data_IF_582280807831
#
_entry.id   IF_582280807831
#
_cell.length_a   1.000
_cell.length_b   1.000
_cell.length_c   1.000
_cell.angle_alpha   90.00
_cell.angle_beta   90.00
_cell.angle_gamma   90.00
#
_symmetry.space_group_name_H-M   'P 1'
#
loop_
_entity.id
_entity.type
_entity.pdbx_description
1 polymer ?
#
# COMPACT_ATOMS: atom_id res chain seq x y z
N UNK A 1 -2.54 -18.99 -12.52
CA UNK A 1 -3.47 -18.12 -13.21
C UNK A 1 -3.61 -16.67 -13.13
N UNK A 2 -2.73 -16.10 -14.10
CA UNK A 2 -2.82 -14.31 -13.88
C UNK A 2 -4.40 -13.53 -14.83
N UNK A 3 -5.17 -13.66 -13.97
CA UNK A 3 -6.36 -13.09 -14.79
C UNK A 3 -6.22 -11.71 -15.07
N UNK A 4 -6.11 -11.41 -16.63
CA UNK A 4 -6.71 -10.04 -16.65
C UNK A 4 -7.21 -9.62 -16.27
N UNK A 5 -6.59 -8.07 -15.29
CA UNK A 5 -7.39 -7.09 -14.88
C UNK A 5 -7.03 -5.98 -16.28
N UNK A 6 -8.29 -5.79 -16.42
CA UNK A 6 -8.45 -5.00 -17.54
C UNK A 6 -7.56 -3.68 -17.29
N UNK A 7 -6.74 -3.43 -18.27
CA UNK A 7 -5.63 -2.76 -18.44
C UNK A 7 -5.84 -1.23 -18.43
N UNK A 8 -7.20 -0.85 -18.91
CA UNK A 8 -7.91 0.15 -18.98
C UNK A 8 -8.50 0.99 -17.88
N UNK A 9 -8.55 0.54 -16.73
CA UNK A 9 -9.26 1.01 -15.62
C UNK A 9 -8.93 -0.24 -14.36
N UNK A 10 -8.02 -0.41 -14.08
CA UNK A 10 -7.54 -1.15 -12.78
C UNK A 10 -8.27 -1.14 -11.48
N UNK A 11 -8.78 -1.71 -10.75
CA UNK A 11 -9.37 -1.73 -9.46
C UNK A 11 -9.04 -2.12 -8.32
N UNK A 12 -9.03 -1.13 -7.13
CA UNK A 12 -8.36 -0.77 -5.76
C UNK A 12 -9.28 -0.77 -4.82
N UNK A 13 -9.22 -2.16 -4.00
CA UNK A 13 -9.52 -2.39 -2.79
C UNK A 13 -8.50 -2.07 -1.54
N UNK A 14 -8.42 -0.57 -1.05
CA UNK A 14 -7.61 -0.30 0.29
C UNK A 14 -8.88 -0.38 1.22
N UNK A 15 -8.20 -0.72 2.75
CA UNK A 15 -8.87 -0.73 3.80
C UNK A 15 -8.71 0.27 5.14
N UNK A 16 -10.09 0.52 5.32
CA UNK A 16 -10.12 1.30 6.47
C UNK A 16 -8.96 1.42 7.61
N UNK A 17 -9.01 0.58 8.23
CA UNK A 17 -8.11 -0.12 9.39
C UNK A 17 -6.77 0.28 9.47
N UNK A 18 -6.17 0.50 7.69
CA UNK A 18 -4.93 1.20 7.57
C UNK A 18 -4.78 2.54 7.13
N UNK A 19 -5.92 2.77 6.61
CA UNK A 19 -6.22 4.17 5.45
C UNK A 19 -7.21 4.85 6.49
N UNK A 20 -7.45 5.51 7.50
CA UNK A 20 -8.30 6.07 8.20
C UNK A 20 -8.67 7.24 7.25
N UNK A 21 -7.70 7.81 6.60
CA UNK A 21 -8.19 9.42 5.77
C UNK A 21 -8.99 8.59 4.09
N UNK A 22 -9.25 7.33 3.95
CA UNK A 22 -9.99 7.32 2.64
C UNK A 22 -11.60 7.49 2.63
N UNK A 23 -11.51 8.08 1.69
CA UNK A 23 -12.93 8.75 0.93
C UNK A 23 -14.25 8.78 1.94
N UNK A 24 -14.64 9.65 2.83
CA UNK A 24 -16.03 9.19 3.79
C UNK A 24 -17.15 8.67 3.05
N UNK A 25 -17.26 9.08 1.63
CA UNK A 25 -18.51 8.68 0.68
C UNK A 25 -17.94 8.30 -0.79
N UNK A 26 -19.07 7.89 -1.74
CA UNK A 26 -18.75 7.47 -2.75
C UNK A 26 -18.28 9.30 -3.17
N UNK A 27 -17.51 9.46 -4.37
CA UNK A 27 -17.53 10.58 -4.71
C UNK A 27 -16.82 11.88 -4.31
N UNK A 28 -16.44 11.17 -2.58
CA UNK A 28 -15.43 12.48 -1.88
C UNK A 28 -13.46 12.11 -2.35
N UNK A 29 -13.38 12.91 -2.55
CA UNK A 29 -11.49 12.93 -2.10
C UNK A 29 -11.22 12.58 -0.75
N UNK A 30 -10.11 11.91 -0.71
CA UNK A 30 -9.47 11.30 0.75
C UNK A 30 -8.10 10.72 0.54
N UNK A 31 -7.65 10.24 1.23
CA UNK A 31 -5.78 10.31 1.27
C UNK A 31 -5.83 8.47 1.67
N UNK A 32 -4.88 7.96 1.13
CA UNK A 32 -4.64 6.61 1.18
C UNK A 32 -3.19 6.54 1.83
N UNK A 33 -2.26 5.53 2.36
CA UNK A 33 -1.21 5.23 2.98
C UNK A 33 -0.54 3.75 2.59
N UNK A 34 0.62 4.00 1.19
CA UNK A 34 0.87 2.54 0.43
C UNK A 34 2.51 2.70 0.43
N UNK A 35 3.10 1.92 0.24
CA UNK A 35 4.27 1.55 0.17
C UNK A 35 4.79 1.06 -1.50
N UNK A 36 3.42 1.09 -2.21
CA UNK A 36 3.44 1.14 -3.36
C UNK A 36 3.72 2.18 -4.17
N UNK A 37 4.46 1.95 -5.34
CA UNK A 37 4.31 3.32 -6.27
C UNK A 37 3.64 3.32 -7.61
N UNK A 38 3.39 1.84 -7.88
CA UNK A 38 2.27 1.30 -8.77
C UNK A 38 0.98 1.02 -8.89
N UNK A 39 0.52 1.66 -7.26
CA UNK A 39 -0.86 2.73 -6.93
C UNK A 39 -0.85 3.78 -7.76
N UNK A 40 0.27 4.69 -8.31
CA UNK A 40 0.44 6.07 -8.49
C UNK A 40 -0.24 5.72 -9.87
N UNK A 41 -0.63 6.50 -10.35
CA UNK A 41 -1.61 6.34 -11.94
C UNK A 41 -3.04 7.25 -12.14
N UNK A 42 -3.07 7.23 -13.43
CA UNK A 42 -4.30 7.98 -14.32
C UNK A 42 -5.70 7.54 -13.96
N UNK A 43 -6.18 6.61 -13.48
CA UNK A 43 -7.39 6.09 -12.99
C UNK A 43 -7.65 4.81 -12.17
N UNK A 44 -8.27 4.90 -11.31
CA UNK A 44 -8.52 3.56 -10.41
C UNK A 44 -10.50 3.24 -9.88
N UNK A 45 -10.74 2.25 -10.48
CA UNK A 45 -12.26 1.65 -9.84
C UNK A 45 -11.55 1.33 -8.18
N UNK A 46 -12.80 2.41 -7.65
CA UNK A 46 -12.09 2.65 -6.13
C UNK A 46 -13.40 1.50 -4.87
N UNK A 47 -12.95 0.36 -4.51
CA UNK A 47 -13.86 -0.45 -3.57
C UNK A 47 -13.47 -0.46 -2.51
N UNK A 48 -14.20 -0.13 -1.64
CA UNK A 48 -14.00 0.09 -0.29
C UNK A 48 -14.95 -1.08 0.49
N UNK A 49 -14.25 -1.82 1.58
CA UNK A 49 -15.08 -2.59 2.40
C UNK A 49 -15.83 -2.18 3.64
N UNK A 50 -16.93 -3.07 3.14
CA UNK A 50 -18.35 -2.98 4.24
C UNK A 50 -17.79 -3.46 5.65
N UNK A 51 -17.69 -2.92 6.52
CA UNK A 51 -16.75 -3.71 7.92
C UNK A 51 -17.91 -4.13 8.43
N UNK A 52 -19.04 -4.02 8.46
CA UNK A 52 -20.16 -3.83 9.16
C UNK A 52 -20.98 -5.28 8.82
N UNK A 53 -21.38 -6.17 7.51
CA UNK A 53 -21.82 -7.03 6.96
C UNK A 53 -20.75 -8.47 6.81
N UNK A 54 -21.65 -9.64 7.03
CA UNK A 54 -21.23 -10.56 6.65
C UNK A 54 -22.49 -11.57 5.70
N UNK A 55 -21.77 -12.05 3.99
CA UNK A 55 -20.50 -12.11 3.86
C UNK A 55 -19.68 -10.35 3.45
N UNK A 56 -18.12 -10.83 3.64
CA UNK A 56 -17.44 -8.91 3.14
C UNK A 56 -18.48 -8.69 2.10
N UNK A 57 -18.76 -7.45 1.60
CA UNK A 57 -18.87 -7.01 0.98
C UNK A 57 -18.75 -5.56 0.42
N UNK A 58 -17.97 -5.14 -1.14
CA UNK A 58 -17.39 -3.99 -1.28
C UNK A 58 -18.53 -2.99 -1.76
N UNK A 59 -17.98 -1.57 -1.78
CA UNK A 59 -19.31 -0.62 -2.38
C UNK A 59 -17.76 -0.10 -3.38
N UNK A 60 -18.37 0.24 -4.51
CA UNK A 60 -17.92 1.07 -5.64
C UNK A 60 -17.90 2.32 -5.39
N UNK A 61 -17.01 3.18 -4.84
CA UNK A 61 -17.28 4.43 -4.66
C UNK A 61 -16.52 5.68 -5.74
N UNK A 62 -16.14 5.20 -6.92
CA UNK A 62 -15.97 5.47 -7.56
C UNK A 62 -14.77 5.54 -8.79
N UNK A 63 -14.47 6.29 -9.90
CA UNK A 63 -13.18 6.04 -10.70
C UNK A 63 -11.73 7.76 -9.90
N UNK A 64 -11.13 6.99 -9.87
CA UNK A 64 -10.19 7.76 -9.22
C UNK A 64 -8.64 8.19 -9.89
N UNK A 65 -8.13 9.14 -9.50
CA UNK A 65 -6.89 9.56 -9.83
C UNK A 65 -6.17 9.20 -8.53
N UNK A 66 -5.40 9.05 -8.82
CA UNK A 66 -3.68 8.83 -7.56
C UNK A 66 -2.21 9.55 -7.92
N UNK A 67 -2.45 10.61 -6.87
CA UNK A 67 -1.29 11.29 -7.10
C UNK A 67 -0.54 10.89 -5.06
N UNK A 68 1.17 11.33 -5.63
CA UNK A 68 1.48 10.98 -4.58
C UNK A 68 1.64 12.31 -3.87
N UNK A 69 1.00 12.61 -3.01
CA UNK A 69 1.27 14.29 -2.37
C UNK A 69 2.40 14.65 -0.97
N UNK A 70 2.89 13.48 -0.97
CA UNK A 70 4.13 13.55 0.46
C UNK A 70 4.43 12.33 0.97
N UNK A 71 5.19 12.30 1.84
CA UNK A 71 5.11 11.02 3.05
C UNK A 71 5.24 11.60 4.64
N UNK A 72 4.40 10.20 4.49
CA UNK A 72 4.22 10.05 6.43
C UNK A 72 5.41 10.29 7.14
N UNK A 73 5.39 11.33 8.15
CA UNK A 73 6.66 11.48 8.98
C UNK A 73 6.72 10.79 10.01
N UNK A 74 7.72 10.74 10.69
CA UNK A 74 7.65 9.57 11.65
C UNK A 74 7.02 10.09 13.14
N UNK A 75 7.08 11.13 12.91
CA UNK A 75 5.80 12.04 14.16
C UNK A 75 4.00 11.65 13.58
N UNK A 76 4.15 12.05 12.40
CA UNK A 76 2.67 11.39 11.43
C UNK A 76 2.26 10.10 12.10
N UNK A 77 3.58 9.56 11.66
CA UNK A 77 3.35 7.77 11.97
C UNK A 77 2.83 6.90 13.56
N UNK A 78 4.19 8.24 14.23
CA UNK A 78 3.86 7.73 15.44
C UNK A 78 2.73 8.08 16.30
N UNK A 79 1.76 9.38 15.56
CA UNK A 79 0.75 9.60 16.32
C UNK A 79 -0.29 8.98 15.40
N UNK A 80 -0.58 7.86 14.47
CA UNK A 80 -1.43 7.12 13.99
C UNK A 80 -1.98 6.04 15.78
N UNK A 81 -3.15 5.28 15.64
CA UNK A 81 -3.73 4.68 16.36
C UNK A 81 -3.08 3.19 16.42
N UNK A 82 -2.04 2.85 17.33
CA UNK A 82 -1.34 1.15 17.35
C UNK A 82 -1.97 -0.08 16.62
N UNK A 83 -3.32 0.08 16.22
CA UNK A 83 -3.82 -1.05 15.46
C UNK A 83 -3.37 -0.66 13.77
N UNK A 84 -3.54 0.69 13.73
CA UNK A 84 -3.06 1.39 12.05
C UNK A 84 -1.92 1.07 11.80
N UNK A 85 -0.71 1.71 12.72
CA UNK A 85 0.36 1.30 12.75
C UNK A 85 1.05 -0.17 12.48
N UNK A 86 0.35 -0.77 13.17
CA UNK A 86 0.57 -2.43 13.45
C UNK A 86 0.36 -3.38 11.55
N UNK A 87 -0.98 -2.66 11.36
CA UNK A 87 -1.38 -3.01 9.89
C UNK A 87 -0.75 -2.82 8.73
N UNK A 88 -0.46 -1.07 8.64
CA UNK A 88 0.44 -0.69 8.21
C UNK A 88 2.06 -1.67 7.94
N UNK A 89 2.44 -1.34 9.12
CA UNK A 89 3.79 -1.92 9.17
C UNK A 89 4.05 -3.87 8.77
N UNK A 90 2.36 -4.35 8.81
CA UNK A 90 2.25 -5.58 8.19
C UNK A 90 1.84 -6.13 7.27
N UNK A 91 1.42 -4.81 6.40
CA UNK A 91 1.53 -5.02 4.87
C UNK A 91 2.95 -4.45 4.21
N UNK A 92 3.73 -3.82 4.68
CA UNK A 92 5.17 -3.26 4.60
C UNK A 92 5.53 -4.94 4.71
N UNK A 93 5.65 -5.69 5.69
CA UNK A 93 6.39 -6.92 5.98
C UNK A 93 6.01 -8.16 5.67
N UNK A 94 4.83 -8.17 5.38
CA UNK A 94 4.09 -9.85 4.62
C UNK A 94 3.99 -9.57 3.14
N UNK A 95 3.72 -8.66 2.61
CA UNK A 95 3.41 -8.02 1.22
C UNK A 95 4.64 -8.61 0.12
N UNK A 96 4.77 -9.14 -1.03
CA UNK A 96 5.41 -9.62 -2.04
C UNK A 96 5.76 -8.04 -2.85
N UNK A 97 5.20 -7.00 -2.90
CA UNK A 97 5.31 -6.29 -3.69
C UNK A 97 6.54 -5.99 -3.65
N UNK A 98 7.13 -5.13 -4.67
CA UNK A 98 8.88 -4.97 -4.92
C UNK A 98 9.06 -3.61 -3.63
N UNK A 99 8.35 -2.86 -3.39
CA UNK A 99 8.75 -1.79 -2.82
C UNK A 99 8.47 -2.32 -1.07
N UNK A 100 7.51 -3.26 -0.68
CA UNK A 100 7.91 -3.76 0.10
C UNK A 100 9.45 -4.50 1.02
N UNK A 101 9.21 -5.65 -0.74
CA UNK A 101 10.44 -6.36 -0.02
C UNK A 101 11.90 -5.20 -0.06
N UNK A 102 11.85 -4.39 -1.01
CA UNK A 102 12.78 -3.13 -0.77
C UNK A 102 13.05 -2.51 0.66
N UNK A 103 12.06 -2.38 1.09
CA UNK A 103 11.79 -1.83 2.73
C UNK A 103 12.69 -3.21 3.36
N UNK A 104 12.37 -4.08 3.64
CA UNK A 104 12.84 -5.04 4.23
C UNK A 104 14.23 -5.76 4.02
N UNK A 105 14.69 -5.43 2.78
CA UNK A 105 16.03 -5.04 2.00
C UNK A 105 17.01 -4.31 3.18
N UNK A 106 16.35 -2.81 2.79
CA UNK A 106 16.97 -1.85 3.77
C UNK A 106 17.11 -1.88 5.47
N UNK A 107 16.00 -2.53 5.69
CA UNK A 107 15.91 -3.03 7.26
C UNK A 107 16.86 -3.64 7.30
N UNK A 108 17.15 -4.66 6.96
CA UNK A 108 17.60 -5.50 7.24
C UNK A 108 19.19 -5.32 7.39
N UNK A 109 19.67 -4.92 6.05
CA UNK A 109 20.94 -4.37 5.59
C UNK A 109 21.36 -3.44 6.95
N UNK A 110 20.39 -2.37 7.48
CA UNK A 110 20.85 -2.07 8.61
C UNK A 110 21.42 -2.23 9.72
N UNK A 111 20.19 -3.31 10.01
CA UNK A 111 20.17 -4.29 11.33
C UNK A 111 21.42 -4.93 11.67
N UNK A 112 22.20 -5.23 10.20
CA UNK A 112 23.42 -6.07 10.22
C UNK A 112 24.61 -5.18 10.08
N UNK A 113 24.09 -3.58 10.06
CA UNK A 113 25.65 -2.71 10.21
C UNK A 113 25.81 -2.40 8.70
N UNK A 114 25.64 -3.00 7.43
CA UNK A 114 26.22 -3.11 6.05
C UNK A 114 25.11 -2.14 5.20
N UNK A 115 24.09 -1.25 5.70
CA UNK A 115 24.16 -0.60 4.54
C UNK A 115 24.96 0.73 4.17
N UNK A 116 24.99 0.78 2.97
CA UNK A 116 25.97 1.65 2.24
C UNK A 116 25.13 2.84 2.73
N UNK A 117 26.39 3.62 2.44
CA UNK A 117 25.84 5.21 2.60
C UNK A 117 25.34 6.09 1.37
N UNK A 118 25.99 5.27 0.18
CA UNK A 118 26.06 5.67 -1.19
C UNK A 118 24.43 5.23 -1.59
N UNK A 119 23.79 5.91 -2.27
CA UNK A 119 22.53 5.73 -2.74
C UNK A 119 22.84 4.59 -4.11
N UNK A 120 23.77 4.36 -4.66
CA UNK A 120 23.93 3.93 -5.97
C UNK A 120 24.17 2.17 -5.78
N UNK A 121 24.99 2.22 -4.44
CA UNK A 121 25.76 0.90 -3.70
C UNK A 121 24.13 0.32 -3.15
N UNK A 122 23.62 1.21 -2.41
CA UNK A 122 22.23 1.04 -1.98
C UNK A 122 21.47 0.04 -2.92
N UNK A 123 21.02 0.97 -3.89
CA UNK A 123 20.24 0.70 -4.72
C UNK A 123 20.19 -0.66 -5.24
N UNK A 124 22.06 -1.04 -5.81
CA UNK A 124 22.46 -1.89 -6.57
C UNK A 124 22.42 -3.27 -5.31
N UNK A 125 22.64 -3.24 -4.22
CA UNK A 125 22.41 -4.31 -3.23
C UNK A 125 20.88 -4.28 -2.85
N UNK A 126 20.42 -3.48 -2.52
CA UNK A 126 18.55 -4.21 -2.47
C UNK A 126 17.73 -4.54 -3.72
N UNK A 127 18.51 -4.42 -5.37
CA UNK A 127 18.06 -5.18 -6.41
C UNK A 127 18.85 -6.56 -6.35
N UNK A 128 20.17 -6.53 -5.52
CA UNK A 128 20.79 -8.08 -5.51
C UNK A 128 19.97 -9.13 -4.70
N UNK A 129 19.42 -8.12 -3.43
CA UNK A 129 18.73 -8.95 -2.51
C UNK A 129 17.24 -9.22 -3.06
N UNK A 130 16.93 -8.55 -4.02
CA UNK A 130 15.17 -9.22 -4.70
C UNK A 130 15.36 -10.01 -5.70
N UNK A 131 16.50 -10.05 -6.38
CA UNK A 131 16.75 -10.97 -7.29
C UNK A 131 17.16 -12.45 -6.85
N UNK A 132 18.11 -12.84 -5.56
CA UNK A 132 18.02 -14.07 -4.91
C UNK A 132 16.85 -14.52 -4.16
N UNK A 133 15.53 -14.14 -4.33
CA UNK A 133 14.22 -14.89 -3.76
C UNK A 133 13.95 -15.58 -4.28
N UNK A 134 13.51 -16.85 -4.03
CA UNK A 134 12.31 -17.57 -4.81
C UNK A 134 10.87 -16.78 -4.42
N UNK A 135 9.97 -16.79 -5.64
CA UNK A 135 9.01 -16.20 -5.97
C UNK A 135 7.79 -15.56 -4.28
N UNK A 136 8.09 -15.82 -2.86
CA UNK A 136 7.57 -15.08 -1.77
C UNK A 136 8.64 -14.25 -1.77
N UNK A 137 9.86 -14.00 -2.57
CA UNK A 137 10.58 -12.82 -1.94
C UNK A 137 11.95 -13.13 -0.46
N UNK A 138 12.88 -12.97 -0.25
CA UNK A 138 13.63 -13.32 0.61
C UNK A 138 13.73 -12.70 1.25
N UNK A 139 12.85 -13.44 2.52
CA UNK A 139 12.52 -12.53 4.27
C UNK A 139 14.13 -13.04 4.20
N UNK A 140 15.20 -11.91 4.85
CA UNK A 140 16.47 -12.16 5.38
C UNK A 140 16.13 -12.85 6.80
N UNK A 141 17.20 -14.10 6.72
CA UNK A 141 17.37 -14.28 8.12
C UNK A 141 17.27 -13.70 9.41
N UNK A 142 16.34 -13.87 10.69
CA UNK A 142 16.04 -12.56 11.68
C UNK A 142 15.69 -11.54 11.61
N UNK A 143 15.40 -11.05 10.61
CA UNK A 143 14.22 -9.96 10.18
C UNK A 143 12.75 -10.37 11.09
N UNK A 144 12.34 -9.14 11.73
CA UNK A 144 10.72 -9.24 12.64
C UNK A 144 10.13 -8.23 12.25
N UNK A 145 9.01 -8.41 12.11
CA UNK A 145 8.08 -7.27 12.34
C UNK A 145 8.41 -6.17 12.93
N UNK A 146 8.67 -6.08 14.28
CA UNK A 146 9.22 -5.45 14.93
C UNK A 146 10.39 -4.21 14.88
N UNK A 147 11.18 -5.42 14.04
CA UNK A 147 12.15 -4.41 13.40
C UNK A 147 11.90 -3.46 12.36
N UNK A 148 10.97 -4.06 11.44
CA UNK A 148 10.04 -2.85 10.31
C UNK A 148 9.52 -1.83 10.86
N UNK A 149 8.33 -2.08 12.20
CA UNK A 149 7.56 -0.90 12.82
C UNK A 149 8.71 -0.15 13.55
N UNK A 150 9.79 -0.48 14.07
CA UNK A 150 10.61 0.56 14.61
C UNK A 150 11.44 1.40 13.71
N UNK A 151 11.42 1.13 12.51
CA UNK A 151 12.27 1.77 11.71
C UNK A 151 11.60 2.91 10.76
N UNK A 152 10.05 2.65 10.90
CA UNK A 152 9.09 3.54 11.01
C UNK A 152 9.37 4.39 11.79
N UNK A 153 9.36 4.55 12.93
CA UNK A 153 9.23 5.36 14.16
C UNK A 153 10.57 6.10 14.43
N UNK A 154 11.75 5.36 13.72
CA UNK A 154 12.74 6.18 14.24
C UNK A 154 13.07 6.98 12.72
N UNK A 155 11.78 6.63 11.43
CA UNK A 155 12.15 7.88 10.48
C UNK A 155 13.01 7.36 9.21
N UNK A 156 13.30 6.24 9.34
CA UNK A 156 14.11 5.22 8.77
C UNK A 156 13.40 4.85 7.29
N UNK A 157 12.14 4.39 7.44
CA UNK A 157 11.46 4.61 6.05
C UNK A 157 9.79 5.23 6.36
N UNK A 158 9.97 5.42 5.11
CA UNK A 158 8.46 6.41 5.34
C UNK A 158 7.28 5.73 4.36
N UNK A 159 5.55 5.89 4.36
CA UNK A 159 4.80 5.05 3.63
C UNK A 159 4.69 6.87 2.70
N UNK A 160 3.97 6.45 1.57
CA UNK A 160 3.77 7.73 0.37
C UNK A 160 1.98 8.11 0.44
N UNK A 161 2.07 9.15 0.82
CA UNK A 161 0.65 9.64 1.06
C UNK A 161 0.19 9.90 -0.44
N UNK A 162 -0.64 9.28 -0.54
CA UNK A 162 -1.81 9.37 -1.87
C UNK A 162 -2.70 10.28 -1.68
N UNK A 163 -2.84 11.30 -2.38
CA UNK A 163 -4.54 12.05 -2.90
C UNK A 163 -5.08 11.04 -3.91
N UNK A 164 -6.66 10.81 -3.24
CA UNK A 164 -7.38 10.30 -4.17
C UNK A 164 -8.82 11.06 -4.52
N UNK A 165 -8.03 11.85 -5.70
CA UNK A 165 -9.11 12.70 -6.18
C UNK A 165 -10.36 11.98 -7.00
N UNK A 166 -12.09 11.54 -7.04
CA UNK A 166 -12.42 11.60 -7.54
C UNK A 166 -12.64 11.99 -9.16
N UNK A 167 -12.22 11.43 -10.19
CA UNK A 167 -12.42 11.89 -11.50
C UNK A 167 -13.93 11.47 -12.07
N UNK A 168 -14.71 10.83 -11.53
CA UNK A 168 -16.42 10.43 -12.16
C UNK A 168 -17.10 9.47 -11.10
N UNK A 169 -18.07 9.10 -11.57
CA UNK A 169 -18.87 7.96 -11.17
C UNK A 169 -19.63 7.13 -12.37
N UNK A 170 -18.76 6.47 -12.68
CA UNK A 170 -19.85 5.30 -13.66
C UNK A 170 -21.25 5.13 -13.07
N UNK A 171 -22.48 5.33 -13.19
CA UNK A 171 -24.15 4.88 -12.96
C UNK A 171 -24.23 3.70 -13.57
N UNK A 172 -23.83 3.85 -14.69
CA UNK A 172 -23.79 2.56 -15.87
C UNK A 172 -23.15 1.77 -15.31
N UNK A 173 -22.25 1.61 -14.65
CA UNK A 173 -21.09 0.48 -14.61
C UNK A 173 -21.87 -0.24 -12.87
N UNK A 174 -22.51 0.94 -11.91
CA UNK A 174 -23.28 0.40 -10.97
C UNK A 174 -24.31 -0.32 -11.13
N UNK A 175 -25.40 0.14 -12.05
CA UNK A 175 -26.33 -0.72 -12.33
C UNK A 175 -26.33 -2.07 -13.07
N UNK A 176 -25.01 -1.89 -14.02
CA UNK A 176 -24.89 -3.69 -14.51
C UNK A 176 -24.34 -4.38 -13.45
N UNK A 177 -23.32 -3.94 -12.21
CA UNK A 177 -23.08 -4.62 -11.12
C UNK A 177 -24.44 -4.93 -10.31
N UNK A 178 -24.82 -4.20 -10.20
CA UNK A 178 -26.45 -4.67 -9.49
C UNK A 178 -27.17 -5.45 -10.10
N UNK A 179 -27.43 -5.73 -11.37
CA UNK A 179 -27.84 -6.46 -12.49
C UNK A 179 -27.73 -7.61 -12.31
N UNK A 180 -25.92 -7.79 -12.14
CA UNK A 180 -25.05 -8.99 -12.38
C UNK A 180 -25.16 -9.84 -10.93
N UNK A 181 -24.72 -8.82 -9.85
CA UNK A 181 -24.76 -9.44 -8.38
C UNK A 181 -26.06 -9.98 -7.24
N UNK A 182 -27.24 -9.94 -8.22
CA UNK A 182 -28.46 -10.90 -7.49
C UNK A 182 -28.23 -12.07 -7.82
#
# INVERSE_FOLDING_TARGET
>A
MNKLRSKDNPAMFPKRVFNPYLPPFAGAPGLMFSPRRDVLGPSWRLFIQNTNKSPITYNFYGDYSATCVGYLTKEEFASLQSTTQDSLVGVAFKRTYLECQAIRARVALRKSGTLPTDPNALATLVKQQLKKGNKKGPQPANLQEKDVHDAFLAGQEVFQVILLQCIGYNHAFVRDMVEKCR
#
